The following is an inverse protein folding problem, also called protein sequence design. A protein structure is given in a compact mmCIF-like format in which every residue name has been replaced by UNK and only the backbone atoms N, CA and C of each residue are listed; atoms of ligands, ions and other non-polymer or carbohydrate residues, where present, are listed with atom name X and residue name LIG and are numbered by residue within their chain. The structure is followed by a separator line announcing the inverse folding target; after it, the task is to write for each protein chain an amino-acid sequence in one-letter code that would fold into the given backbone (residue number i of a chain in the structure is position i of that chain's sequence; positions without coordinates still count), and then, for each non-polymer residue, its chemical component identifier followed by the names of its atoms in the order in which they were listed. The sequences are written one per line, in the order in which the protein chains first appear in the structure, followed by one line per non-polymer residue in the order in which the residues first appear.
data_IF_704898319666
#
_entry.id   IF_704898319666
#
_cell.length_a   1.000
_cell.length_b   1.000
_cell.length_c   1.000
_cell.angle_alpha   90.00
_cell.angle_beta   90.00
_cell.angle_gamma   90.00
#
_symmetry.space_group_name_H-M   'P 1'
#
loop_
_entity.id
_entity.type
_entity.pdbx_description
1 polymer ?
#
# COMPACT_ATOMS: atom_id res chain seq x y z
N UNK A 1 16.03 -20.19 3.42
CA UNK A 1 16.55 -20.77 2.53
C UNK A 1 16.62 -20.14 1.35
N UNK A 2 17.71 -20.81 0.42
CA UNK A 2 17.92 -20.08 -0.76
C UNK A 2 16.57 -19.91 -1.72
N UNK A 3 16.35 -19.41 -2.84
CA UNK A 3 15.00 -19.32 -4.08
C UNK A 3 14.70 -20.59 -4.29
N UNK A 4 15.63 -22.27 -4.52
CA UNK A 4 15.46 -23.57 -4.81
C UNK A 4 14.74 -23.75 -3.39
N UNK A 5 14.97 -23.38 -1.95
CA UNK A 5 14.46 -24.44 -0.73
C UNK A 5 15.32 -24.76 0.34
N UNK A 6 16.32 -24.72 -0.54
CA UNK A 6 18.03 -25.17 0.28
C UNK A 6 18.50 -24.27 0.93
N UNK A 7 19.16 -24.56 1.90
CA UNK A 7 19.94 -24.32 3.51
C UNK A 7 21.01 -23.12 2.49
N UNK A 8 21.13 -21.80 2.81
CA UNK A 8 22.09 -21.54 2.19
C UNK A 8 23.57 -21.30 3.03
N UNK A 9 24.78 -21.53 2.28
CA UNK A 9 25.87 -21.61 2.89
C UNK A 9 26.92 -21.08 2.09
N UNK A 10 28.14 -20.93 2.72
CA UNK A 10 29.37 -20.08 1.75
C UNK A 10 29.66 -21.44 0.81
N UNK A 11 30.05 -22.68 1.23
CA UNK A 11 30.02 -23.73 0.77
C UNK A 11 29.66 -23.84 -0.44
N UNK A 12 28.04 -23.88 -0.73
CA UNK A 12 26.99 -24.09 -1.61
C UNK A 12 27.13 -23.07 -2.71
N UNK A 13 27.67 -21.82 -2.40
CA UNK A 13 27.55 -20.41 -3.61
C UNK A 13 26.26 -19.87 -3.59
N UNK A 14 25.28 -20.36 -2.64
CA UNK A 14 23.66 -19.88 -2.74
C UNK A 14 23.60 -18.91 -1.32
N UNK A 15 24.64 -18.25 -1.41
CA UNK A 15 24.18 -17.05 0.35
C UNK A 15 24.13 -15.91 -0.62
N UNK A 16 22.36 -15.42 -0.74
CA UNK A 16 22.65 -13.91 -0.51
C UNK A 16 23.41 -13.02 0.06
N UNK A 17 24.36 -11.63 -0.37
CA UNK A 17 24.63 -10.70 -0.17
C UNK A 17 23.38 -9.51 0.36
N UNK A 18 23.11 -9.26 1.43
CA UNK A 18 21.77 -8.34 1.81
C UNK A 18 22.30 -6.95 1.33
N UNK A 19 23.85 -6.60 0.96
CA UNK A 19 24.03 -5.15 0.23
C UNK A 19 23.09 -5.55 -1.46
N UNK A 20 23.04 -6.40 -2.04
CA UNK A 20 22.85 -6.61 -3.38
C UNK A 20 21.38 -6.09 -3.21
N UNK A 21 20.70 -6.48 -2.13
CA UNK A 21 19.22 -6.24 -2.54
C UNK A 21 18.72 -4.83 -1.81
N UNK A 22 19.25 -4.45 -1.05
CA UNK A 22 19.30 -3.26 -0.35
C UNK A 22 19.69 -2.11 -1.51
N UNK A 23 20.53 -1.86 -2.23
CA UNK A 23 21.15 -1.06 -3.44
C UNK A 23 19.89 -1.42 -4.65
N UNK A 24 19.54 -2.60 -4.85
CA UNK A 24 19.15 -2.65 -6.12
C UNK A 24 17.88 -2.05 -5.52
N UNK A 25 16.44 -2.81 -4.32
CA UNK A 25 15.01 -2.56 -4.41
C UNK A 25 14.84 -1.56 -3.24
N UNK A 26 16.12 -0.98 -2.31
CA UNK A 26 15.84 -0.78 -1.29
C UNK A 26 15.22 -0.96 0.16
N UNK A 27 15.41 -0.68 1.36
CA UNK A 27 15.69 -0.64 2.75
C UNK A 27 13.71 -1.54 3.10
N UNK A 28 12.92 -0.98 2.53
CA UNK A 28 11.58 -1.12 2.67
C UNK A 28 11.30 -2.03 1.94
N UNK A 29 11.45 -2.07 0.78
CA UNK A 29 11.56 -3.76 0.03
C UNK A 29 11.46 -4.88 0.24
N UNK A 30 12.52 -4.56 1.00
CA UNK A 30 13.37 -5.93 1.68
C UNK A 30 12.24 -5.66 3.05
N UNK A 31 11.97 -5.22 4.25
CA UNK A 31 11.63 -5.71 4.75
C UNK A 31 9.66 -5.75 4.68
N UNK A 32 9.07 -5.45 3.70
CA UNK A 32 7.96 -5.29 3.26
C UNK A 32 8.08 -7.21 3.14
N UNK A 33 8.72 -7.04 2.11
CA UNK A 33 8.91 -9.05 1.61
C UNK A 33 9.38 -9.77 3.40
N UNK A 34 9.55 -9.14 3.94
CA UNK A 34 9.96 -10.15 5.57
C UNK A 34 8.75 -10.05 5.98
N UNK A 35 7.83 -9.08 6.02
CA UNK A 35 6.45 -9.31 7.12
C UNK A 35 5.51 -9.87 5.86
N UNK A 36 5.49 -9.79 4.41
CA UNK A 36 4.11 -10.19 4.15
C UNK A 36 4.19 -11.69 3.46
N UNK A 37 5.17 -12.25 3.22
CA UNK A 37 5.55 -13.19 2.35
C UNK A 37 4.61 -14.43 3.52
N UNK A 38 5.34 -14.68 4.75
CA UNK A 38 5.21 -15.75 4.91
C UNK A 38 5.00 -15.48 7.05
N UNK A 39 4.80 -15.93 7.94
CA UNK A 39 4.73 -16.02 9.21
C UNK A 39 5.96 -15.84 9.47
N UNK A 40 6.69 -14.87 11.03
CA UNK A 40 8.05 -15.13 10.83
C UNK A 40 8.12 -17.14 11.73
N UNK A 41 7.53 -17.51 11.82
CA UNK A 41 7.49 -19.35 12.59
C UNK A 41 8.07 -19.87 11.06
N UNK A 42 7.69 -19.73 10.15
CA UNK A 42 7.89 -20.52 9.23
C UNK A 42 9.02 -20.04 8.30
N UNK A 43 9.66 -21.24 7.97
CA UNK A 43 10.89 -21.01 6.94
C UNK A 43 10.75 -20.07 5.43
N UNK A 44 11.34 -19.26 4.90
CA UNK A 44 10.78 -18.26 4.06
C UNK A 44 12.41 -18.92 2.86
N UNK A 45 12.21 -18.90 1.87
CA UNK A 45 12.41 -18.69 0.53
C UNK A 45 13.46 -17.28 0.41
N UNK A 46 14.21 -16.63 -0.06
CA UNK A 46 14.72 -15.80 0.09
C UNK A 46 15.56 -15.49 -1.82
N UNK A 47 15.33 -14.97 -2.28
CA UNK A 47 15.91 -14.17 -3.21
C UNK A 47 15.57 -12.97 -3.96
N UNK A 48 16.63 -11.82 -4.91
CA UNK A 48 16.41 -10.99 -4.99
C UNK A 48 14.99 -10.83 -5.91
N UNK A 49 14.85 -11.62 -6.66
CA UNK A 49 13.60 -11.74 -7.53
C UNK A 49 12.49 -11.93 -6.76
N UNK A 50 12.73 -12.47 -5.87
CA UNK A 50 11.00 -12.56 -4.64
C UNK A 50 10.96 -11.26 -4.16
N UNK A 51 12.12 -10.67 -3.66
CA UNK A 51 11.79 -9.40 -3.35
C UNK A 51 11.08 -8.01 -4.24
N UNK A 52 11.36 -8.42 -5.13
CA UNK A 52 11.26 -7.43 -6.47
C UNK A 52 10.05 -8.01 -6.68
N UNK A 53 9.50 -9.01 -6.59
CA UNK A 53 8.03 -9.00 -7.40
C UNK A 53 7.05 -8.49 -6.18
N UNK A 54 7.55 -9.01 -5.10
CA UNK A 54 6.54 -7.87 -4.00
C UNK A 54 6.63 -7.29 -3.64
N UNK A 55 7.80 -5.65 -4.33
CA UNK A 55 7.67 -4.55 -4.67
C UNK A 55 6.83 -4.32 -5.64
N UNK A 56 6.95 -5.02 -6.63
CA UNK A 56 6.23 -4.78 -8.19
C UNK A 56 4.48 -4.99 -7.67
N UNK A 57 3.83 -5.60 -6.71
CA UNK A 57 2.39 -6.39 -6.28
C UNK A 57 1.83 -4.99 -5.49
N UNK A 58 3.00 -4.42 -4.66
CA UNK A 58 2.50 -3.29 -3.98
C UNK A 58 2.89 -1.98 -3.90
N UNK A 59 4.26 -1.64 -3.40
CA UNK A 59 4.80 -0.52 -3.92
C UNK A 59 4.46 0.37 -4.90
N UNK A 60 4.88 -0.38 -6.33
CA UNK A 60 4.54 0.26 -7.30
C UNK A 60 2.88 0.50 -7.29
N UNK A 61 2.14 -0.48 -7.01
CA UNK A 61 0.64 -0.34 -6.93
C UNK A 61 0.23 1.06 -6.38
N UNK A 62 1.25 1.12 -4.95
CA UNK A 62 1.06 2.64 -4.28
C UNK A 62 1.28 3.65 -4.68
N UNK A 63 2.75 3.46 -5.56
CA UNK A 63 3.22 4.68 -5.85
C UNK A 63 2.34 5.33 -7.12
N UNK A 64 2.13 4.77 -7.87
CA UNK A 64 0.97 4.51 -9.37
C UNK A 64 -0.10 5.75 -8.71
N UNK A 65 -0.39 4.95 -7.04
CA UNK A 65 -1.86 5.32 -7.07
C UNK A 65 -1.49 6.85 -6.13
N UNK A 66 -0.23 7.05 -5.58
CA UNK A 66 0.16 8.45 -5.13
C UNK A 66 0.39 9.11 -6.09
N UNK A 67 0.47 8.75 -7.10
CA UNK A 67 1.26 9.51 -8.70
C UNK A 67 -0.18 9.98 -9.47
N UNK A 68 -0.75 9.46 -9.46
CA UNK A 68 -2.21 9.34 -9.82
C UNK A 68 -3.19 10.92 -9.38
N UNK A 69 -2.61 10.87 -7.73
CA UNK A 69 -3.26 11.62 -7.02
C UNK A 69 -2.58 12.99 -7.27
N UNK A 70 -1.29 12.78 -6.85
CA UNK A 70 -0.53 14.13 -7.14
C UNK A 70 -0.35 14.67 -8.48
N UNK A 71 -0.69 13.90 -9.77
CA UNK A 71 -0.81 14.55 -10.48
C UNK A 71 -1.89 15.60 -11.17
N UNK A 72 -3.36 14.89 -10.86
CA UNK A 72 -4.62 15.61 -10.98
C UNK A 72 -4.48 16.84 -10.24
N UNK A 73 -4.13 16.76 -8.49
CA UNK A 73 -4.25 17.80 -7.28
C UNK A 73 -3.41 18.41 -7.71
N UNK A 74 -2.46 18.60 -8.47
CA UNK A 74 -1.65 19.66 -8.85
C UNK A 74 -1.90 20.92 -9.94
N UNK A 75 -2.98 19.70 -10.82
CA UNK A 75 -3.88 20.65 -12.03
C UNK A 75 -4.93 21.33 -11.70
N UNK A 76 -5.41 20.65 -10.53
CA UNK A 76 -7.44 21.22 -10.45
C UNK A 76 -7.00 21.94 -9.06
N UNK A 77 -5.78 21.83 -8.37
CA UNK A 77 -6.09 22.54 -7.15
C UNK A 77 -6.42 22.74 -6.10
N UNK A 78 -7.47 21.33 -5.71
CA UNK A 78 -8.82 21.70 -4.92
C UNK A 78 -7.96 21.56 -3.38
N UNK A 79 -9.09 22.44 -2.95
CA UNK A 79 -9.11 22.87 -1.45
C UNK A 79 -9.03 21.67 -0.59
N UNK A 80 -7.88 21.17 -0.05
CA UNK A 80 -8.22 19.96 1.11
C UNK A 80 -8.80 20.39 2.07
N UNK A 81 -8.24 21.40 2.08
CA UNK A 81 -8.87 22.20 3.89
C UNK A 81 -10.61 22.59 4.52
N UNK A 82 -10.69 22.56 3.14
CA UNK A 82 -12.20 22.50 2.73
C UNK A 82 -13.03 21.33 3.98
N UNK A 83 -14.49 21.64 4.73
CA UNK A 83 -14.68 20.29 5.14
C UNK A 83 -15.40 20.14 4.31
N UNK A 84 -16.04 18.55 3.59
CA UNK A 84 -16.56 17.96 3.23
C UNK A 84 -16.96 16.66 4.05
N UNK A 85 -18.27 16.39 4.77
CA UNK A 85 -18.43 15.72 5.78
C UNK A 85 -18.86 14.53 4.85
N UNK A 86 -18.39 13.26 5.84
CA UNK A 86 -18.29 12.10 5.56
C UNK A 86 -19.70 11.79 4.50
N UNK A 87 -20.81 12.22 5.19
CA UNK A 87 -22.50 11.58 5.06
C UNK A 87 -22.96 12.60 4.29
N UNK A 88 -22.20 13.40 3.58
CA UNK A 88 -22.63 14.61 2.56
C UNK A 88 -21.60 14.02 0.63
N UNK A 89 -20.40 13.28 1.64
CA UNK A 89 -19.94 12.44 0.33
C UNK A 89 -20.65 11.60 -0.48
N UNK A 90 -20.31 11.13 -1.91
CA UNK A 90 -20.90 10.20 -2.82
C UNK A 90 -20.82 8.80 -2.19
N UNK A 91 -22.03 7.87 -2.30
CA UNK A 91 -22.04 6.54 -1.50
C UNK A 91 -20.68 5.70 -1.80
N UNK A 92 -19.77 5.90 -3.24
CA UNK A 92 -18.50 5.33 -2.90
C UNK A 92 -17.31 5.79 -2.72
N UNK A 93 -17.36 6.73 -1.94
CA UNK A 93 -16.52 7.66 -1.19
C UNK A 93 -16.82 6.97 0.21
N UNK A 94 -18.10 7.32 0.90
CA UNK A 94 -18.41 6.87 1.86
C UNK A 94 -18.06 5.12 2.20
N UNK A 95 -18.10 4.26 1.31
CA UNK A 95 -18.03 2.69 0.98
C UNK A 95 -16.68 2.92 1.77
N UNK A 96 -15.87 4.08 0.99
CA UNK A 96 -14.06 3.58 0.66
C UNK A 96 -13.50 3.95 2.05
N UNK A 97 -14.08 5.19 2.71
CA UNK A 97 -13.97 5.16 3.89
C UNK A 97 -14.52 4.40 5.27
N UNK A 98 -15.65 3.82 4.94
CA UNK A 98 -15.86 2.41 6.02
C UNK A 98 -14.64 1.50 5.70
N UNK A 99 -14.26 1.37 4.47
CA UNK A 99 -13.34 0.15 4.00
C UNK A 99 -11.99 0.40 4.51
N UNK A 100 -11.40 2.01 4.89
CA UNK A 100 -10.48 2.27 5.76
C UNK A 100 -10.29 1.90 7.12
N UNK A 101 -11.51 2.04 7.73
CA UNK A 101 -11.62 2.05 9.05
C UNK A 101 -11.79 0.45 9.42
N UNK A 102 -12.62 -0.36 8.43
CA UNK A 102 -12.18 -1.61 8.37
C UNK A 102 -10.43 -2.18 8.54
N UNK A 103 -10.16 -1.68 7.80
CA UNK A 103 -8.34 -1.69 7.43
C UNK A 103 -7.78 -1.15 9.20
N UNK A 104 -7.94 0.08 9.34
CA UNK A 104 -7.43 0.53 10.84
C UNK A 104 -7.77 -0.22 11.84
N UNK A 105 -8.84 -0.99 12.16
CA UNK A 105 -9.04 -2.11 13.17
C UNK A 105 -8.17 -3.41 12.74
N UNK A 106 -8.52 -4.18 11.87
CA UNK A 106 -8.26 -5.95 11.09
C UNK A 106 -6.38 -5.29 11.44
N UNK A 107 -5.93 -3.99 11.01
CA UNK A 107 -3.93 -3.93 11.13
C UNK A 107 -3.98 -3.27 12.48
N UNK A 108 -4.64 -2.84 13.25
CA UNK A 108 -4.57 -2.82 15.10
C UNK A 108 -4.88 -3.91 15.53
N UNK A 109 -5.32 -4.74 15.58
CA UNK A 109 -5.62 -5.75 16.52
C UNK A 109 -4.52 -6.68 15.81
N UNK A 110 -4.11 -7.14 14.34
CA UNK A 110 -2.88 -7.94 14.05
C UNK A 110 -2.18 -7.66 14.79
N UNK A 111 -1.43 -6.22 14.60
CA UNK A 111 -0.11 -5.60 15.47
C UNK A 111 -0.04 -5.92 16.85
N UNK A 112 -1.12 -6.12 17.59
CA UNK A 112 -1.36 -6.07 19.50
C UNK A 112 -1.42 -7.18 19.82
N UNK A 113 -1.62 -8.16 18.50
CA UNK A 113 -1.33 -9.91 18.49
C UNK A 113 -0.28 -10.51 17.81
N UNK A 114 1.03 -9.31 17.74
CA UNK A 114 2.39 -9.53 16.91
C UNK A 114 2.28 -10.48 15.79
N UNK A 115 0.85 -10.24 15.12
CA UNK A 115 0.78 -10.37 13.40
C UNK A 115 1.48 -9.90 12.68
N UNK A 116 2.75 -9.37 12.06
CA UNK A 116 3.08 -8.37 11.06
C UNK A 116 2.47 -8.79 9.69
N UNK A 117 2.50 -10.61 9.89
CA UNK A 117 2.20 -10.72 8.27
C UNK A 117 0.86 -10.68 7.84
N UNK A 118 -0.25 -11.05 8.63
CA UNK A 118 -1.46 -10.62 8.27
C UNK A 118 -1.74 -9.02 8.43
N UNK A 119 -1.28 -8.14 9.17
CA UNK A 119 -1.43 -7.06 9.18
C UNK A 119 -0.98 -6.63 7.83
N UNK A 120 0.80 -6.28 7.26
CA UNK A 120 0.99 -6.32 6.25
C UNK A 120 0.15 -6.79 4.94
N UNK A 121 -0.23 -7.84 4.87
CA UNK A 121 -1.01 -8.58 3.63
C UNK A 121 -2.25 -7.71 3.95
N UNK A 122 -3.38 -7.04 4.75
CA UNK A 122 -4.25 -6.62 4.89
C UNK A 122 -4.25 -4.71 4.26
N UNK A 123 -2.96 -4.41 4.61
CA UNK A 123 -2.41 -3.67 3.81
C UNK A 123 -2.47 -3.29 2.71
N UNK A 124 -1.83 -4.06 2.17
CA UNK A 124 -1.76 -4.67 0.39
C UNK A 124 -2.76 -5.19 -0.20
N UNK A 125 -3.52 -5.45 0.43
CA UNK A 125 -4.83 -6.10 -0.14
C UNK A 125 -5.55 -5.10 -0.46
N UNK A 126 -6.13 -4.34 0.56
CA UNK A 126 -6.90 -3.26 0.66
C UNK A 126 -6.03 -1.94 -0.67
N UNK A 127 -5.04 -1.57 -0.47
CA UNK A 127 -4.33 -0.88 -1.68
C UNK A 127 -4.02 -1.59 -2.99
N UNK A 128 -4.56 -2.74 -3.09
CA UNK A 128 -4.66 -3.10 -4.32
C UNK A 128 -6.31 -3.62 -4.93
N UNK A 129 -6.48 -3.99 -3.94
CA UNK A 129 -7.96 -4.63 -4.55
C UNK A 129 -8.80 -3.66 -4.47
N UNK A 130 -9.13 -2.66 -3.25
CA UNK A 130 -10.13 -2.10 -3.18
C UNK A 130 -9.70 -0.48 -3.46
N UNK A 131 -8.59 -0.06 -3.48
CA UNK A 131 -8.43 1.25 -3.09
C UNK A 131 -7.91 1.31 -5.35
N UNK A 132 -6.59 0.65 -5.64
CA UNK A 132 -6.43 0.97 -6.79
C UNK A 132 -7.68 0.10 -7.94
N UNK A 133 -7.46 -0.95 -8.09
CA UNK A 133 -8.54 -1.88 -8.71
C UNK A 133 -9.80 -1.08 -9.13
N UNK A 134 -10.31 -0.99 -7.74
CA UNK A 134 -11.84 -0.54 -7.44
C UNK A 134 -12.10 0.90 -7.34
N UNK A 135 -11.40 1.79 -6.36
CA UNK A 135 -12.40 2.70 -6.09
C UNK A 135 -11.71 4.21 -7.53
N UNK A 136 -9.74 4.12 -7.54
CA UNK A 136 -9.52 5.06 -8.65
C UNK A 136 -9.81 4.71 -10.14
N UNK A 137 -9.99 3.33 -10.34
CA UNK A 137 -10.50 3.03 -11.56
C UNK A 137 -11.99 3.44 -11.48
N UNK A 138 -12.65 3.38 -10.75
CA UNK A 138 -14.42 3.52 -11.25
C UNK A 138 -14.39 5.60 -10.84
N UNK A 139 -13.60 5.58 -10.32
CA UNK A 139 -13.52 7.00 -10.24
C UNK A 139 -12.53 8.08 -11.28
N UNK A 140 -11.54 7.39 -11.14
CA UNK A 140 -10.98 8.62 -12.97
C UNK A 140 -11.62 9.50 -13.54
N UNK A 141 -13.09 9.18 -14.05
CA UNK A 141 -13.93 10.55 -14.74
C UNK A 141 -14.28 11.53 -13.46
N UNK A 142 -13.88 11.01 -12.46
CA UNK A 142 -14.29 12.24 -11.38
C UNK A 142 -13.30 13.39 -11.43
N UNK A 143 -12.47 12.66 -11.54
CA UNK A 143 -10.45 13.51 -11.71
C UNK A 143 -10.33 14.45 -12.76
N UNK A 144 -11.45 13.93 -14.07
CA UNK A 144 -11.08 14.37 -15.23
C UNK A 144 -12.05 15.27 -15.75
N UNK A 145 -13.47 15.45 -14.96
CA UNK A 145 -14.17 16.87 -15.37
C UNK A 145 -13.33 18.56 -15.26
N UNK A 146 -13.65 18.98 -16.40
CA UNK A 146 -13.20 20.48 -16.28
C UNK A 146 -13.81 21.01 -15.01
N UNK A 147 -15.18 20.96 -14.66
CA UNK A 147 -15.92 21.82 -13.11
C UNK A 147 -15.27 20.86 -12.28
N UNK A 148 -14.88 22.02 -11.34
CA UNK A 148 -14.36 21.74 -10.03
C UNK A 148 -15.50 22.31 -9.17
N UNK A 149 -16.22 20.96 -9.21
CA UNK A 149 -17.58 20.80 -8.31
C UNK A 149 -16.99 20.12 -7.01
N UNK A 150 -18.02 20.19 -5.86
CA UNK A 150 -18.28 19.35 -4.91
C UNK A 150 -17.83 17.90 -4.67
N UNK A 151 -18.33 17.03 -6.05
CA UNK A 151 -18.40 15.77 -6.42
C UNK A 151 -16.54 15.77 -6.54
N UNK A 152 -16.24 16.25 -7.30
CA UNK A 152 -14.80 16.17 -7.62
C UNK A 152 -13.56 16.71 -6.49
N UNK A 153 -14.11 17.62 -5.70
CA UNK A 153 -13.66 17.43 -3.86
C UNK A 153 -13.60 16.75 -3.39
N UNK A 154 -15.19 15.84 -3.36
CA UNK A 154 -15.16 14.74 -2.69
C UNK A 154 -14.53 13.36 -2.69
N UNK A 155 -14.24 13.26 -3.81
CA UNK A 155 -12.88 12.70 -4.55
C UNK A 155 -11.63 12.50 -4.25
N UNK A 156 -10.99 14.13 -4.38
CA UNK A 156 -10.03 14.07 -3.73
C UNK A 156 -9.55 14.13 -2.53
N UNK A 157 -10.53 14.48 -1.49
CA UNK A 157 -10.51 14.46 0.02
C UNK A 157 -10.24 13.61 0.35
N UNK A 158 -11.16 12.36 -0.01
CA UNK A 158 -11.58 10.96 0.27
C UNK A 158 -10.16 9.94 -0.26
N UNK A 159 -9.44 10.00 -1.15
CA UNK A 159 -8.18 9.67 -1.82
C UNK A 159 -7.00 10.35 -0.65
N UNK A 160 -6.74 11.41 -0.58
CA UNK A 160 -5.94 12.17 0.17
C UNK A 160 -6.10 11.62 1.96
N UNK A 161 -7.27 11.78 2.22
CA UNK A 161 -7.42 11.14 3.55
C UNK A 161 -6.92 9.39 4.06
N UNK A 162 -7.08 8.55 2.35
CA UNK A 162 -7.02 7.78 2.65
C UNK A 162 -5.81 6.80 2.35
N UNK A 163 -4.65 8.16 1.69
CA UNK A 163 -3.86 7.65 1.44
C UNK A 163 -2.70 8.18 2.85
N UNK A 164 -3.12 9.42 3.44
CA UNK A 164 -2.88 9.44 4.87
C UNK A 164 -2.50 8.66 5.42
N UNK A 165 -3.63 7.86 5.44
CA UNK A 165 -3.77 6.98 6.90
C UNK A 165 -3.00 5.74 6.12
N UNK A 166 -3.34 5.23 4.64
CA UNK A 166 -2.25 4.05 4.84
C UNK A 166 -0.73 4.25 4.69
N UNK A 167 -0.46 5.84 4.58
CA UNK A 167 1.27 5.68 4.98
C UNK A 167 1.21 5.78 6.49
N UNK A 168 0.13 6.13 7.50
CA UNK A 168 0.53 5.79 8.96
C UNK A 168 0.32 4.48 9.30
N UNK A 169 -0.86 3.41 8.58
CA UNK A 169 -0.42 2.16 9.04
C UNK A 169 0.48 1.45 8.52
N UNK A 170 1.23 2.00 7.48
CA UNK A 170 2.57 1.27 6.82
C UNK A 170 3.56 1.03 7.66
N UNK A 171 3.72 2.57 7.97
CA UNK A 171 5.07 3.54 8.58
C UNK A 171 6.17 2.27 9.68
N UNK A 172 5.40 1.66 10.07
CA UNK A 172 6.18 0.37 11.31
C UNK A 172 6.85 -0.56 10.43
N UNK A 173 6.28 -0.80 9.39
CA UNK A 173 6.95 -1.73 8.58
C UNK A 173 7.67 -1.34 6.77
N UNK A 174 7.54 0.06 6.90
CA UNK A 174 8.11 0.92 5.61
C UNK A 174 8.33 2.42 6.01
N UNK A 175 9.21 2.59 6.95
CA UNK A 175 9.91 3.71 7.37
C UNK A 175 10.45 4.83 6.32
#
# INVERSE_FOLDING_TARGET
MDEKGEKMSKSKGNTVNPWTVLDAQGADALRWYLYSTSPPENTKRFSQGLVEDTLRDFLMTLWNTYSFLVLYANLDQPDLQQDVPVSERPEIDRWLVSKVNVLIRDVTERLEAYDPTSASRAIRDFVVNDLSNWYVRRNRRRFWKSENDGDKLSAYKTLYETMVIVAKLMAPMAP
#
